data_IF_318679540296
#
_entry.id   IF_318679540296
#
_cell.length_a   1.000
_cell.length_b   1.000
_cell.length_c   1.000
_cell.angle_alpha   90.00
_cell.angle_beta   90.00
_cell.angle_gamma   90.00
#
_symmetry.space_group_name_H-M   'P 1'
#
loop_
_entity.id
_entity.type
_entity.pdbx_description
1 polymer ?
#
# COMPACT_ATOMS: atom_id res chain seq x y z
N UNK A 1 15.65 -5.14 11.29
CA UNK A 1 14.17 -5.26 11.52
C UNK A 1 13.17 -5.96 10.96
N UNK A 2 12.36 -6.89 12.15
CA UNK A 2 11.22 -7.43 11.60
C UNK A 2 10.30 -6.79 10.46
N UNK A 3 9.78 -7.56 9.32
CA UNK A 3 9.16 -7.16 8.33
C UNK A 3 8.20 -6.85 9.08
N UNK A 4 7.27 -5.39 8.92
CA UNK A 4 6.01 -5.35 9.93
C UNK A 4 4.56 -6.05 8.84
N UNK A 5 3.97 -6.45 9.50
CA UNK A 5 2.63 -6.65 8.28
C UNK A 5 2.48 -5.22 7.76
N UNK A 6 1.22 -5.48 6.85
CA UNK A 6 0.73 -4.49 6.16
C UNK A 6 -0.41 -3.32 6.84
N UNK A 7 -0.84 -3.86 7.80
CA UNK A 7 -1.75 -3.56 8.97
C UNK A 7 -0.76 -2.40 9.98
N UNK A 8 0.45 -3.23 10.65
CA UNK A 8 1.54 -2.23 11.49
C UNK A 8 2.04 -1.25 10.75
N UNK A 9 2.29 -1.45 9.31
CA UNK A 9 3.03 -0.39 8.32
C UNK A 9 2.23 0.75 8.77
N UNK A 10 0.40 0.38 8.21
CA UNK A 10 -0.11 1.68 8.10
C UNK A 10 -0.12 2.38 9.33
N UNK A 11 -0.51 1.57 10.51
CA UNK A 11 -1.07 2.35 12.02
C UNK A 11 0.08 2.93 12.60
N UNK A 12 1.47 2.12 12.54
CA UNK A 12 2.28 2.49 13.62
C UNK A 12 3.16 3.42 13.72
N UNK A 13 2.91 4.64 14.88
CA UNK A 13 3.64 6.22 14.29
C UNK A 13 4.96 6.76 14.15
N UNK A 14 5.81 5.70 14.19
CA UNK A 14 6.87 5.95 13.19
C UNK A 14 6.60 5.45 12.21
N UNK A 15 6.23 4.43 11.70
CA UNK A 15 5.99 4.11 10.29
C UNK A 15 4.80 5.31 9.14
N UNK A 16 3.39 4.80 8.73
CA UNK A 16 2.59 5.49 8.30
C UNK A 16 1.24 6.64 9.26
N UNK A 17 1.52 5.75 10.42
CA UNK A 17 0.72 6.93 11.78
C UNK A 17 -1.01 6.63 11.00
N UNK A 18 -1.10 5.95 10.56
CA UNK A 18 -2.80 6.17 9.69
C UNK A 18 -3.78 5.58 10.37
N UNK A 19 -5.03 5.76 10.94
CA UNK A 19 -5.99 5.08 11.29
C UNK A 19 -6.50 4.58 10.24
N UNK A 20 -7.35 3.61 10.59
CA UNK A 20 -8.14 2.77 9.41
C UNK A 20 -9.15 2.38 10.09
N UNK A 21 -10.74 2.45 9.15
CA UNK A 21 -11.78 1.76 9.63
C UNK A 21 -11.56 0.26 9.72
N UNK A 22 -13.02 -0.16 10.49
CA UNK A 22 -12.65 -1.81 10.33
C UNK A 22 -12.79 -2.42 8.90
N UNK A 23 -13.48 -1.62 8.10
CA UNK A 23 -13.49 -2.16 6.93
C UNK A 23 -12.04 -1.92 5.93
N UNK A 24 -11.64 -1.04 6.50
CA UNK A 24 -10.10 -0.79 5.73
C UNK A 24 -9.04 -2.20 5.96
N UNK A 25 -9.47 -2.00 7.60
CA UNK A 25 -8.66 -2.97 8.09
C UNK A 25 -8.57 -4.83 7.94
N UNK A 26 -10.26 -4.66 8.06
CA UNK A 26 -10.40 -6.15 6.96
C UNK A 26 -10.21 -6.43 5.55
N UNK A 27 -10.13 -5.73 4.61
CA UNK A 27 -9.66 -5.25 3.62
C UNK A 27 -8.68 -5.88 3.67
N UNK A 28 -7.12 -4.87 4.33
CA UNK A 28 -6.00 -5.20 4.03
C UNK A 28 -5.33 -6.55 4.75
N UNK A 29 -6.05 -6.82 6.48
CA UNK A 29 -5.81 -8.32 6.31
C UNK A 29 -6.10 -9.59 5.11
N UNK A 30 -7.27 -8.90 4.72
CA UNK A 30 -7.60 -10.45 3.34
C UNK A 30 -6.67 -10.27 2.49
N UNK A 31 -6.49 -9.06 1.87
CA UNK A 31 -4.84 -9.16 0.98
C UNK A 31 -3.68 -10.11 1.18
N UNK A 32 -3.66 -9.83 2.48
CA UNK A 32 -2.18 -9.94 3.24
C UNK A 32 -2.30 -11.66 3.99
N UNK A 33 -3.77 -12.33 3.77
CA UNK A 33 -4.10 -13.57 4.27
C UNK A 33 -3.58 -13.23 6.17
N UNK A 34 -3.86 -12.16 6.33
CA UNK A 34 -3.39 -12.35 8.16
C UNK A 34 -4.94 -12.44 8.77
N UNK A 35 -4.89 -13.14 9.95
CA UNK A 35 -5.73 -13.18 10.80
C UNK A 35 -6.67 -12.59 11.40
N UNK A 36 -7.75 -12.57 11.19
CA UNK A 36 -8.93 -11.41 11.55
C UNK A 36 -9.61 -11.83 12.62
N UNK A 37 -10.34 -10.75 13.04
CA UNK A 37 -11.71 -11.06 14.13
C UNK A 37 -12.73 -11.29 13.52
N UNK A 38 -13.71 -11.45 14.88
CA UNK A 38 -15.14 -11.76 14.45
C UNK A 38 -15.65 -11.06 13.47
N UNK A 39 -15.63 -9.73 14.21
CA UNK A 39 -16.24 -8.57 13.08
C UNK A 39 -15.23 -8.06 11.90
N UNK A 40 -14.47 -8.06 11.84
CA UNK A 40 -13.97 -7.89 10.27
C UNK A 40 -13.98 -9.23 9.48
N UNK A 41 -14.17 -10.41 10.08
CA UNK A 41 -14.27 -11.01 9.32
C UNK A 41 -16.33 -11.15 8.99
N UNK A 42 -17.16 -10.58 9.56
CA UNK A 42 -18.69 -10.45 8.98
C UNK A 42 -18.14 -9.65 8.23
N UNK A 43 -17.69 -8.45 8.33
CA UNK A 43 -17.24 -7.52 7.02
C UNK A 43 -16.68 -7.74 5.95
N UNK A 44 -15.56 -8.60 6.07
CA UNK A 44 -15.46 -9.60 4.94
C UNK A 44 -16.27 -10.51 4.12
N UNK A 45 -17.39 -11.21 4.89
CA UNK A 45 -18.04 -12.14 4.33
C UNK A 45 -19.49 -11.42 3.39
N UNK A 46 -19.64 -10.09 4.14
CA UNK A 46 -20.37 -9.08 3.38
C UNK A 46 -20.01 -8.10 2.29
N UNK A 47 -18.71 -8.23 2.32
CA UNK A 47 -18.41 -7.72 1.17
C UNK A 47 -17.61 -8.51 0.00
N UNK A 48 -17.65 -9.73 0.18
CA UNK A 48 -16.95 -10.80 -0.50
C UNK A 48 -18.51 -12.04 -1.19
N UNK A 49 -19.35 -12.06 0.01
CA UNK A 49 -20.06 -13.19 -0.12
C UNK A 49 -19.61 -14.49 0.21
N UNK A 50 -18.25 -14.78 0.29
CA UNK A 50 -17.77 -15.73 0.68
C UNK A 50 -17.93 -16.26 2.41
N UNK A 51 -17.92 -17.33 2.61
CA UNK A 51 -17.98 -17.96 3.89
C UNK A 51 -17.08 -18.49 4.28
N UNK A 52 -15.82 -18.85 3.55
CA UNK A 52 -14.74 -18.89 4.37
C UNK A 52 -13.57 -17.89 4.51
N UNK A 53 -12.96 -17.92 5.55
CA UNK A 53 -11.39 -16.65 5.73
C UNK A 53 -10.45 -17.17 4.66
N UNK A 54 -9.83 -16.05 4.44
CA UNK A 54 -8.70 -16.12 3.56
C UNK A 54 -7.96 -16.85 3.88
N UNK A 55 -7.18 -18.85 3.40
CA UNK A 55 -6.33 -19.35 3.71
C UNK A 55 -4.92 -18.91 3.50
N UNK A 56 -5.11 -17.74 2.56
CA UNK A 56 -3.50 -17.06 2.59
C UNK A 56 -3.64 -15.45 1.68
N UNK A 57 -3.01 -15.24 1.36
CA UNK A 57 -2.54 -13.72 0.30
C UNK A 57 -3.26 -14.13 -1.23
N UNK A 58 -4.20 -13.17 -1.64
CA UNK A 58 -4.16 -12.78 -2.83
C UNK A 58 -2.98 -11.77 -3.58
N UNK A 59 -3.68 -12.87 -4.66
CA UNK A 59 -2.56 -11.90 -6.20
C UNK A 59 -3.11 -10.59 -6.71
N UNK A 60 -4.55 -10.38 -6.59
CA UNK A 60 -5.29 -9.91 -7.28
C UNK A 60 -6.62 -9.51 -6.52
N UNK A 61 -7.17 -8.24 -6.57
CA UNK A 61 -8.38 -7.61 -5.52
C UNK A 61 -8.91 -6.87 -6.99
N UNK A 62 -10.15 -6.39 -6.82
CA UNK A 62 -10.83 -5.43 -7.13
C UNK A 62 -11.61 -5.01 -5.56
N UNK A 63 -11.53 -3.66 -5.54
CA UNK A 63 -12.05 -3.10 -4.80
C UNK A 63 -13.38 -2.64 -5.00
N UNK A 64 -14.42 -2.60 -4.89
CA UNK A 64 -16.10 -1.33 -4.93
C UNK A 64 -16.28 -0.82 -3.74
N UNK A 65 -15.78 0.50 -3.91
CA UNK A 65 -15.71 1.37 -2.84
C UNK A 65 -16.02 3.10 -3.53
N UNK A 66 -16.92 3.25 -2.46
CA UNK A 66 -17.87 4.56 -2.50
C UNK A 66 -16.53 6.21 -2.66
N UNK A 67 -17.01 7.41 -2.69
CA UNK A 67 -16.12 8.22 -2.44
C UNK A 67 -15.92 8.63 -1.11
N UNK A 68 -14.64 9.16 -1.05
CA UNK A 68 -14.28 9.49 0.66
C UNK A 68 -13.76 8.41 1.05
N UNK A 69 -13.99 6.76 0.86
CA UNK A 69 -13.73 5.96 1.53
C UNK A 69 -12.02 5.44 1.74
N UNK A 70 -11.16 6.11 1.55
CA UNK A 70 -9.83 6.44 1.55
C UNK A 70 -9.34 5.32 1.01
N UNK A 71 -9.77 4.95 -0.39
CA UNK A 71 -8.88 3.62 -1.75
C UNK A 71 -7.77 4.16 -1.84
N UNK A 72 -7.79 6.12 -1.97
CA UNK A 72 -6.17 6.22 -2.23
C UNK A 72 -5.76 5.93 -1.49
N UNK A 73 -5.87 6.62 -0.26
CA UNK A 73 -4.99 7.20 0.94
C UNK A 73 -4.88 6.19 1.96
N UNK A 74 -5.56 4.92 2.05
CA UNK A 74 -5.57 4.47 3.23
C UNK A 74 -5.53 3.04 2.50
N UNK A 75 -5.27 2.38 0.72
CA UNK A 75 -5.81 1.14 0.69
C UNK A 75 -3.92 1.40 -0.59
N UNK A 76 -4.33 1.81 -1.52
CA UNK A 76 -3.74 2.23 -3.07
C UNK A 76 -2.13 2.63 -2.19
N UNK A 77 -2.02 3.92 -2.06
CA UNK A 77 -0.56 4.58 -1.20
C UNK A 77 -0.15 3.69 -0.71
N UNK A 78 -0.44 3.43 0.62
CA UNK A 78 0.07 2.35 1.72
C UNK A 78 0.62 0.92 1.01
N UNK A 79 -0.42 0.09 -0.04
CA UNK A 79 -0.07 -1.10 -0.62
C UNK A 79 1.28 -0.99 -0.69
N UNK A 80 1.28 0.38 -2.22
CA UNK A 80 2.18 0.27 -3.13
C UNK A 80 4.11 0.70 -2.39
N UNK A 81 3.56 1.17 -1.22
CA UNK A 81 4.79 1.87 -0.25
C UNK A 81 5.12 0.27 0.16
N UNK A 82 4.25 -0.40 0.95
CA UNK A 82 4.96 -1.44 1.70
C UNK A 82 5.00 -2.37 0.56
N UNK A 83 4.72 -2.85 -0.77
CA UNK A 83 5.64 -3.72 -1.40
C UNK A 83 6.69 -2.67 -1.66
N UNK A 84 6.99 -1.82 -1.97
CA UNK A 84 8.01 -1.29 -2.76
C UNK A 84 9.19 -1.69 -1.03
N UNK A 85 8.72 -0.94 -0.26
CA UNK A 85 10.05 -1.35 0.85
C UNK A 85 10.17 -2.83 1.70
N UNK A 86 8.94 -3.55 1.49
CA UNK A 86 8.95 -4.90 2.39
C UNK A 86 8.67 -6.12 1.57
N UNK A 87 8.17 -6.05 0.37
CA UNK A 87 7.63 -6.97 -0.41
C UNK A 87 8.65 -7.80 -1.47
N UNK A 88 9.51 -7.26 -0.64
CA UNK A 88 10.91 -8.31 -1.41
C UNK A 88 11.40 -8.34 -2.81
N UNK A 89 11.13 -7.82 -3.72
CA UNK A 89 10.96 -7.53 -5.14
C UNK A 89 12.68 -6.87 -5.59
N UNK A 90 12.70 -6.30 -4.48
CA UNK A 90 14.32 -6.17 -4.93
C UNK A 90 15.86 -7.57 -4.77
N UNK A 91 14.90 -8.45 -4.37
CA UNK A 91 15.85 -9.88 -4.67
C UNK A 91 15.80 -10.55 -5.65
N UNK A 92 15.28 -9.54 -7.07
CA UNK A 92 14.53 -10.05 -8.36
C UNK A 92 15.47 -9.16 -9.14
N UNK A 93 16.39 -8.22 -8.40
CA UNK A 93 16.83 -7.38 -9.38
C UNK A 93 18.10 -7.25 -9.81
N UNK A 94 18.79 -7.43 -11.14
CA UNK A 94 19.83 -7.21 -11.53
C UNK A 94 20.78 -6.09 -11.20
N UNK A 95 22.27 -6.32 -10.87
CA UNK A 95 23.21 -4.65 -10.66
C UNK A 95 22.27 -4.03 -11.92
N UNK A 96 21.77 -2.44 -11.27
CA UNK A 96 21.88 -1.31 -12.19
C UNK A 96 20.71 -1.50 -12.92
N UNK A 97 19.84 -2.69 -12.22
CA UNK A 97 17.91 -2.61 -12.96
C UNK A 97 17.09 -1.75 -11.46
N UNK A 98 16.61 -1.68 -11.96
CA UNK A 98 15.18 -0.56 -11.16
C UNK A 98 14.24 -1.45 -11.40
N UNK A 99 13.35 -1.70 -9.84
CA UNK A 99 12.08 -1.84 -10.34
C UNK A 99 11.37 -1.00 -10.01
N UNK A 100 10.17 -1.10 -10.39
CA UNK A 100 9.12 -0.39 -10.25
C UNK A 100 7.64 -0.86 -9.97
N UNK A 101 6.89 0.03 -8.61
CA UNK A 101 5.76 -0.71 -8.33
C UNK A 101 4.79 0.83 -8.71
N UNK A 102 3.69 0.57 -9.78
CA UNK A 102 2.95 1.33 -10.43
C UNK A 102 1.92 1.40 -9.80
N UNK A 103 1.23 2.79 -9.68
CA UNK A 103 0.40 3.48 -8.72
C UNK A 103 -0.42 4.10 -10.24
N UNK A 104 -1.85 3.46 -10.63
CA UNK A 104 -2.10 3.75 -11.88
C UNK A 104 -3.24 4.51 -11.59
N UNK A 105 -3.50 5.90 -11.70
CA UNK A 105 -4.80 6.82 -11.87
C UNK A 105 -5.21 7.61 -12.98
N UNK A 106 -6.46 7.51 -12.91
CA UNK A 106 -7.84 7.70 -13.99
C UNK A 106 -6.89 8.93 -14.83
N UNK A 107 -6.52 9.48 -14.36
CA UNK A 107 -5.74 11.24 -15.09
C UNK A 107 -4.76 11.62 -14.54
N UNK A 108 -3.85 12.86 -14.80
CA UNK A 108 -2.65 13.33 -14.48
C UNK A 108 -2.97 14.17 -13.20
N UNK A 109 -4.50 14.43 -13.17
CA UNK A 109 -4.50 15.32 -12.01
C UNK A 109 -4.52 14.60 -10.90
N UNK A 110 -5.37 13.39 -10.61
CA UNK A 110 -5.40 12.38 -9.97
C UNK A 110 -4.38 11.11 -9.67
N UNK A 111 -3.39 11.01 -10.63
CA UNK A 111 -1.63 11.27 -10.87
C UNK A 111 -0.93 11.87 -9.74
N UNK A 112 -1.59 12.92 -9.32
CA UNK A 112 -0.71 14.27 -8.33
C UNK A 112 -1.11 13.74 -7.10
N UNK A 113 -2.46 13.47 -6.53
CA UNK A 113 -3.38 12.99 -5.62
C UNK A 113 -2.66 12.15 -4.71
N UNK A 114 -2.14 10.78 -5.79
CA UNK A 114 -2.16 9.92 -5.43
C UNK A 114 -0.30 9.99 -4.63
N UNK A 115 0.23 10.39 -5.54
CA UNK A 115 1.97 10.85 -5.65
C UNK A 115 1.96 11.98 -4.37
N UNK A 116 1.07 13.00 -3.58
CA UNK A 116 1.04 13.73 -2.71
C UNK A 116 1.00 12.71 -1.65
N UNK A 117 0.45 11.81 -1.37
CA UNK A 117 -0.05 10.80 0.19
C UNK A 117 1.16 10.13 0.01
N UNK A 118 1.80 8.92 -0.94
CA UNK A 118 3.25 8.58 -1.58
C UNK A 118 4.01 9.48 -0.47
N UNK A 119 4.49 10.73 -1.21
CA UNK A 119 5.42 11.67 -0.55
C UNK A 119 5.56 11.81 0.78
N UNK A 120 4.13 12.22 0.89
CA UNK A 120 4.00 12.95 2.39
C UNK A 120 4.25 11.53 3.52
N UNK A 121 3.89 10.33 2.99
CA UNK A 121 3.82 9.23 4.18
C UNK A 121 5.50 9.20 4.32
N UNK A 122 6.41 9.14 3.44
CA UNK A 122 7.52 8.75 3.39
C UNK A 122 8.52 10.01 4.21
N UNK A 123 8.35 11.06 3.25
CA UNK A 123 9.01 12.67 3.77
C UNK A 123 8.64 12.93 5.19
N UNK A 124 7.58 12.77 6.04
CA UNK A 124 6.72 12.42 7.28
C UNK A 124 7.47 11.68 8.15
N UNK A 125 7.58 10.12 7.93
CA UNK A 125 7.92 9.50 8.73
C UNK A 125 9.23 9.18 9.23
N UNK A 126 9.46 9.01 10.63
CA UNK A 126 10.45 8.92 11.36
C UNK A 126 11.77 7.96 11.04
N UNK A 127 10.80 6.44 10.21
CA UNK A 127 11.55 5.55 9.69
C UNK A 127 11.72 5.55 8.17
N UNK A 128 10.82 5.88 7.61
CA UNK A 128 10.91 5.87 6.17
C UNK A 128 11.63 7.16 5.50
N UNK A 129 11.88 8.28 5.96
CA UNK A 129 12.62 9.14 5.02
C UNK A 129 13.89 8.92 4.96
N UNK A 130 14.65 8.39 5.73
CA UNK A 130 15.85 7.40 4.96
C UNK A 130 15.63 6.58 4.33
N UNK A 131 14.96 5.98 3.65
CA UNK A 131 14.64 5.09 2.51
C UNK A 131 14.91 5.87 1.01
N UNK A 132 13.98 6.73 1.63
CA UNK A 132 14.35 8.09 -0.44
C UNK A 132 15.51 8.22 -0.19
N UNK A 133 15.77 7.46 -1.55
CA UNK A 133 17.17 7.86 -2.40
C UNK A 133 16.66 8.98 -2.84
N UNK A 134 15.69 9.31 -3.97
CA UNK A 134 15.16 10.36 -4.73
C UNK A 134 13.63 10.67 -4.64
N UNK A 135 13.23 12.05 -4.65
CA UNK A 135 12.01 12.26 -5.19
C UNK A 135 11.76 13.30 -6.46
N UNK A 136 11.18 12.68 -7.33
CA UNK A 136 10.69 13.46 -8.76
C UNK A 136 9.45 13.88 -8.69
N UNK A 137 8.71 14.47 -9.90
CA UNK A 137 7.56 14.85 -9.98
C UNK A 137 6.08 14.04 -9.90
N UNK A 138 6.50 12.92 -9.92
CA UNK A 138 5.55 11.32 -9.74
C UNK A 138 6.04 10.14 -9.69
N UNK A 139 7.73 10.40 -9.23
CA UNK A 139 8.04 8.66 -8.56
C UNK A 139 9.01 9.18 -7.95
N UNK A 140 9.44 8.13 -6.60
CA UNK A 140 9.47 7.86 -5.47
C UNK A 140 9.97 7.33 -5.34
N UNK A 141 11.65 7.55 -5.20
CA UNK A 141 12.79 6.50 -5.54
C UNK A 141 13.34 5.86 -4.00
N UNK A 142 13.54 4.95 -4.07
CA UNK A 142 14.66 4.04 -2.79
C UNK A 142 15.81 3.78 -2.96
N UNK A 143 16.22 3.47 -1.52
CA UNK A 143 17.54 3.20 -1.36
C UNK A 143 18.14 1.74 -1.65
N UNK A 144 16.80 0.94 -2.10
CA UNK A 144 17.15 -0.86 -2.36
C UNK A 144 16.56 -1.04 -3.89
N UNK A 145 16.92 0.25 -4.47
CA UNK A 145 16.40 -0.10 -5.95
C UNK A 145 15.10 -0.13 -6.49
N UNK A 146 14.13 -0.31 -5.98
CA UNK A 146 12.43 -0.06 -5.79
C UNK A 146 12.32 1.25 -6.19
N UNK A 147 11.10 1.69 -6.64
CA UNK A 147 10.38 2.94 -6.75
C UNK A 147 9.08 2.58 -6.89
N UNK A 148 7.91 3.67 -6.86
CA UNK A 148 6.65 3.64 -6.82
C UNK A 148 6.62 5.45 -7.63
N UNK A 149 5.98 4.47 -8.89
CA UNK A 149 5.95 5.23 -9.91
C UNK A 149 4.28 5.77 -10.07
N UNK A 150 3.91 6.61 -9.99
CA UNK A 150 2.26 7.60 -10.71
C UNK A 150 2.42 7.61 -11.87
N UNK A 151 1.47 6.67 -12.58
CA UNK A 151 0.65 6.99 -13.98
C UNK A 151 -0.54 7.48 -14.08
N UNK A 152 -0.79 8.37 -15.03
CA UNK A 152 -1.94 8.75 -15.83
C UNK A 152 -2.17 7.33 -16.60
N UNK A 153 -4.10 7.05 -16.83
CA UNK A 153 -4.29 6.27 -17.51
C UNK A 153 -4.66 7.38 -19.52
N UNK A 154 -4.14 9.08 -19.22
CA UNK A 154 -4.79 9.84 -19.92
C UNK A 154 -3.31 10.06 -20.63
#
# INVERSE_FOLDING_TARGET
>A
MTVPTIVEFVTDPLLLGLSLSPAQEALLRAVYGLPMTEEQGEIYSACTGRTARPAGPFSEITCLAGARSGKDSRIAAPVALYEALFGGHGAHLHRGERGVIPLVAQDQRATRIAFGYIRDYCTTSALLAGEVAETLANELRFQNGLAVFCFPCT
#
